data_IF_402928540935
#
_entry.id   IF_402928540935
#
_cell.length_a   1.000
_cell.length_b   1.000
_cell.length_c   1.000
_cell.angle_alpha   90.00
_cell.angle_beta   90.00
_cell.angle_gamma   90.00
#
_symmetry.space_group_name_H-M   'P 1'
#
loop_
_entity.id
_entity.type
_entity.pdbx_description
1 polymer ?
#
# COMPACT_ATOMS: atom_id res chain seq x y z
N UNK A 1 -15.54 0.27 -3.78
CA UNK A 1 -16.69 1.12 -2.81
C UNK A 1 -18.12 1.11 -3.88
N UNK A 2 -19.04 0.76 -3.15
CA UNK A 2 -20.09 0.65 -3.92
C UNK A 2 -21.01 2.17 -4.46
N UNK A 3 -21.39 2.10 -5.12
CA UNK A 3 -21.29 3.13 -6.16
C UNK A 3 -22.98 4.10 -6.20
N UNK A 4 -23.34 3.77 -5.38
CA UNK A 4 -24.90 4.14 -5.28
C UNK A 4 -25.47 4.54 -4.10
N UNK A 5 -25.05 3.22 -2.87
CA UNK A 5 -25.94 3.00 -1.80
C UNK A 5 -24.80 2.39 -1.05
N UNK A 6 -24.86 2.77 0.65
CA UNK A 6 -24.14 1.73 1.37
C UNK A 6 -23.08 2.08 1.63
N UNK A 7 -22.44 3.21 0.97
CA UNK A 7 -21.13 3.69 1.06
C UNK A 7 -21.02 3.74 2.77
N UNK A 8 -21.33 5.16 3.23
CA UNK A 8 -20.96 4.39 4.97
C UNK A 8 -20.56 3.41 5.46
N UNK A 9 -21.64 2.84 5.56
CA UNK A 9 -21.75 1.09 5.86
C UNK A 9 -20.41 0.33 5.29
N UNK A 10 -20.33 0.06 4.51
CA UNK A 10 -19.02 -0.43 3.73
C UNK A 10 -17.64 0.26 4.40
N UNK A 11 -17.38 1.76 3.89
CA UNK A 11 -16.44 2.07 4.88
C UNK A 11 -16.25 1.81 6.55
N UNK A 12 -17.39 1.83 7.72
CA UNK A 12 -17.01 1.38 8.22
C UNK A 12 -16.47 -0.21 8.35
N UNK A 13 -17.62 -1.11 7.78
CA UNK A 13 -16.82 -2.47 7.87
C UNK A 13 -15.50 -2.73 7.26
N UNK A 14 -14.59 -2.18 6.28
CA UNK A 14 -13.45 -1.98 5.72
C UNK A 14 -12.43 -1.60 6.99
N UNK A 15 -13.04 -0.54 7.85
CA UNK A 15 -12.09 0.15 8.81
C UNK A 15 -11.87 -0.98 10.06
N UNK A 16 -13.39 -1.37 10.44
CA UNK A 16 -13.54 -2.84 11.26
C UNK A 16 -12.69 -3.71 11.29
N UNK A 17 -13.03 -4.38 9.38
CA UNK A 17 -11.79 -5.69 9.54
C UNK A 17 -10.47 -5.15 9.06
N UNK A 18 -10.04 -4.07 9.20
CA UNK A 18 -8.77 -3.44 8.55
C UNK A 18 -7.82 -4.52 8.17
N UNK A 19 -7.57 -5.30 9.86
CA UNK A 19 -6.71 -6.49 9.98
C UNK A 19 -6.38 -7.09 8.99
N UNK A 20 -7.42 -7.54 8.53
CA UNK A 20 -7.57 -9.07 7.58
C UNK A 20 -7.55 -8.42 6.07
N UNK A 21 -8.16 -7.12 5.98
CA UNK A 21 -7.78 -6.45 4.34
C UNK A 21 -6.15 -6.81 4.28
N UNK A 22 -5.08 -5.85 6.03
CA UNK A 22 -3.87 -5.76 5.24
C UNK A 22 -3.70 -7.67 5.54
N UNK A 23 -3.86 -8.66 5.64
CA UNK A 23 -3.27 -9.60 6.00
C UNK A 23 -3.60 -10.44 4.65
N UNK A 24 -4.89 -10.02 3.79
CA UNK A 24 -5.37 -10.05 2.04
C UNK A 24 -4.24 -9.54 1.37
N UNK A 25 -4.02 -8.05 1.42
CA UNK A 25 -2.63 -7.31 0.48
C UNK A 25 -1.06 -8.21 0.84
N UNK A 26 -1.06 -8.61 2.18
CA UNK A 26 0.19 -9.05 2.59
C UNK A 26 0.22 -10.40 1.47
N UNK A 27 -1.07 -11.29 1.46
CA UNK A 27 -0.32 -12.40 0.86
C UNK A 27 -0.66 -12.64 -0.69
N UNK A 28 -1.97 -11.34 -1.14
CA UNK A 28 -1.53 -10.94 -2.74
C UNK A 28 -0.68 -10.49 -3.02
N UNK A 29 0.20 -10.31 -2.71
CA UNK A 29 1.03 -8.88 -3.12
C UNK A 29 2.61 -9.24 -2.50
N UNK A 30 2.40 -10.26 -1.42
CA UNK A 30 4.01 -11.28 -0.68
C UNK A 30 4.63 -10.00 -0.29
N UNK A 31 4.07 -9.50 0.52
CA UNK A 31 4.66 -8.32 1.42
C UNK A 31 5.32 -8.54 2.65
N UNK A 32 5.93 -8.17 2.84
CA UNK A 32 6.63 -8.23 4.42
C UNK A 32 5.77 -7.65 5.76
N UNK A 33 5.16 -8.64 6.84
CA UNK A 33 4.18 -7.58 7.55
C UNK A 33 5.79 -6.73 8.68
N UNK A 34 6.30 -6.21 8.25
CA UNK A 34 7.05 -5.19 8.93
C UNK A 34 6.76 -3.89 7.96
N UNK A 35 6.41 -3.91 6.74
CA UNK A 35 6.37 -2.73 5.77
C UNK A 35 4.60 -2.09 5.83
N UNK A 36 4.09 -2.81 6.94
CA UNK A 36 2.45 -1.96 7.44
C UNK A 36 2.80 -1.26 8.47
N UNK A 37 1.87 -0.65 8.38
CA UNK A 37 1.80 0.68 9.29
C UNK A 37 0.84 0.12 10.72
N UNK A 38 1.21 0.59 11.58
CA UNK A 38 0.57 0.36 12.97
C UNK A 38 -1.24 0.79 12.97
N UNK A 39 -1.80 -0.57 12.98
CA UNK A 39 -3.29 -0.42 12.59
C UNK A 39 -4.48 0.45 13.33
N UNK A 40 -4.21 0.80 14.72
CA UNK A 40 -4.97 1.98 14.76
C UNK A 40 -4.83 2.99 14.76
N UNK A 41 -3.61 3.64 14.71
CA UNK A 41 -3.05 4.84 14.14
C UNK A 41 -4.02 4.86 12.85
N UNK A 42 -3.47 3.83 11.67
CA UNK A 42 -4.03 3.79 10.25
C UNK A 42 -5.61 3.74 10.50
N UNK A 43 -6.34 3.15 11.09
CA UNK A 43 -7.54 3.11 11.55
C UNK A 43 -8.30 4.75 11.83
N UNK A 44 -7.72 5.23 12.89
CA UNK A 44 -7.93 6.54 13.42
C UNK A 44 -7.92 7.83 11.70
N UNK A 45 -6.60 7.52 11.29
CA UNK A 45 -6.40 8.36 10.17
C UNK A 45 -7.25 8.15 9.00
N UNK A 46 -7.71 6.82 8.48
CA UNK A 46 -8.51 6.48 7.50
C UNK A 46 -9.90 6.88 7.71
N UNK A 47 -10.34 7.07 9.30
CA UNK A 47 -11.79 7.64 9.45
C UNK A 47 -11.96 8.45 9.28
N UNK A 48 -10.82 9.62 8.94
CA UNK A 48 -11.12 10.70 8.34
C UNK A 48 -11.44 11.10 6.92
N UNK A 49 -11.37 10.05 5.62
CA UNK A 49 -11.24 10.10 4.91
C UNK A 49 -12.72 9.65 3.78
N UNK A 50 -13.14 9.89 2.73
CA UNK A 50 -14.14 9.72 2.07
C UNK A 50 -13.14 8.22 0.78
N UNK A 51 -13.50 6.77 1.43
CA UNK A 51 -13.26 5.75 0.97
C UNK A 51 -13.19 5.86 -0.87
N UNK A 52 -14.43 6.37 -1.06
CA UNK A 52 -14.74 6.29 -2.32
C UNK A 52 -14.06 7.74 -3.45
N UNK A 53 -13.82 8.55 -2.61
CA UNK A 53 -12.97 9.42 -3.25
C UNK A 53 -11.30 8.97 -3.74
N UNK A 54 -10.61 7.55 -2.75
CA UNK A 54 -9.50 7.20 -3.48
C UNK A 54 -9.33 6.96 -5.07
N UNK A 55 -8.34 6.91 -5.44
CA UNK A 55 -7.96 6.96 -6.66
C UNK A 55 -7.87 5.46 -6.72
N UNK A 56 -8.49 4.31 -7.74
CA UNK A 56 -8.28 3.34 -8.42
C UNK A 56 -6.56 2.84 -8.36
N UNK A 57 -6.43 2.10 -8.02
CA UNK A 57 -5.21 0.99 -8.22
C UNK A 57 -4.29 1.21 -10.01
N UNK A 58 -3.68 1.75 -10.04
CA UNK A 58 -2.83 1.89 -11.32
C UNK A 58 -2.05 0.87 -11.27
N UNK A 59 -1.69 -0.11 -11.92
CA UNK A 59 -1.11 -1.57 -12.15
C UNK A 59 0.55 -0.82 -12.29
N UNK A 60 0.32 -0.15 -13.63
CA UNK A 60 1.48 0.29 -14.15
C UNK A 60 2.57 1.55 -13.58
N UNK A 61 1.96 2.29 -12.14
CA UNK A 61 2.67 3.09 -11.13
C UNK A 61 2.97 2.27 -10.27
N UNK A 62 3.16 0.72 -9.94
CA UNK A 62 3.34 -0.26 -8.74
C UNK A 62 4.89 -0.41 -9.42
N UNK A 63 4.18 -1.09 -11.13
CA UNK A 63 5.30 -1.45 -11.86
C UNK A 63 6.65 -0.85 -11.91
N UNK A 64 6.76 0.32 -11.93
CA UNK A 64 7.56 1.73 -12.12
C UNK A 64 8.43 1.39 -10.75
N UNK A 65 7.51 1.46 -9.50
CA UNK A 65 8.44 1.23 -8.40
C UNK A 65 9.20 -0.34 -8.26
N UNK A 66 8.90 -1.37 -8.85
CA UNK A 66 9.29 -2.76 -8.89
C UNK A 66 10.49 -2.77 -9.62
N UNK A 67 10.21 -1.81 -10.78
CA UNK A 67 11.02 -1.41 -12.03
C UNK A 67 12.50 -1.15 -11.11
N UNK A 68 12.62 0.42 -10.35
CA UNK A 68 12.89 0.98 -10.13
C UNK A 68 14.12 0.40 -8.70
N UNK A 69 13.16 -0.50 -7.83
CA UNK A 69 13.52 -1.48 -6.78
C UNK A 69 14.43 -2.56 -7.37
N UNK A 70 14.24 -3.40 -8.56
CA UNK A 70 15.27 -4.16 -8.86
C UNK A 70 15.96 -4.22 -9.87
N UNK A 71 16.09 -2.80 -10.91
CA UNK A 71 16.94 -2.68 -11.77
C UNK A 71 17.66 -1.21 -11.80
N UNK A 72 17.09 -0.29 -11.42
CA UNK A 72 16.69 1.24 -11.08
C UNK A 72 18.46 1.52 -10.04
N UNK A 73 18.07 0.96 -9.00
CA UNK A 73 18.64 1.24 -7.66
C UNK A 73 19.75 0.30 -7.68
N UNK A 74 19.58 -0.98 -7.91
CA UNK A 74 21.30 -1.87 -8.40
C UNK A 74 22.07 -1.30 -9.26
N UNK A 75 21.86 -0.15 -10.56
CA UNK A 75 22.28 -0.32 -11.33
C UNK A 75 22.87 1.31 -10.50
N UNK A 76 22.35 2.23 -10.25
CA UNK A 76 22.97 3.13 -9.33
C UNK A 76 24.03 3.09 -8.55
N UNK A 77 23.63 1.93 -7.43
CA UNK A 77 24.81 0.94 -6.55
C UNK A 77 25.97 1.02 -7.20
N UNK A 78 26.02 0.59 -8.06
CA UNK A 78 27.43 0.12 -9.08
C UNK A 78 28.12 1.32 -9.58
N UNK A 79 27.33 2.70 -9.93
CA UNK A 79 28.22 3.75 -10.28
C UNK A 79 28.84 4.35 -9.06
N UNK A 80 28.89 4.08 -7.88
CA UNK A 80 28.93 4.45 -6.55
C UNK A 80 30.23 3.92 -6.13
N UNK A 81 31.45 4.52 -6.74
CA UNK A 81 33.17 3.32 -6.35
C UNK A 81 32.80 3.17 -4.24
N UNK A 82 33.43 2.02 -4.54
CA UNK A 82 33.42 1.21 -3.36
C UNK A 82 34.19 2.23 -2.17
N UNK A 83 33.98 2.96 -1.24
CA UNK A 83 34.75 3.92 -0.61
C UNK A 83 35.45 3.55 0.31
N UNK A 84 35.92 2.01 0.27
CA UNK A 84 36.94 0.85 1.26
C UNK A 84 37.63 0.49 0.08
N UNK A 85 38.02 1.11 -1.35
CA UNK A 85 38.78 0.85 -2.22
C UNK A 85 39.84 2.15 -2.12
#
# INVERSE_FOLDING_TARGET
MPTMMGKAKTQQRLIDNLEDEFAKVQREFHLPAGDFPNIDHFREVLSGYSIDKFERLKPKMIQAVDDMLGYDIPELLKSFRNPYD
#
